data_IF_077593096058
#
_entry.id   IF_077593096058
#
_cell.length_a   1.000
_cell.length_b   1.000
_cell.length_c   1.000
_cell.angle_alpha   90.00
_cell.angle_beta   90.00
_cell.angle_gamma   90.00
#
_symmetry.space_group_name_H-M   'P 1'
#
loop_
_entity.id
_entity.type
_entity.pdbx_description
1 polymer ?
#
# COMPACT_ATOMS: atom_id res chain seq x y z
N UNK A 1 6.30 -26.83 -11.66
CA UNK A 1 7.54 -26.83 -10.12
C UNK A 1 6.97 -28.41 -9.57
N UNK A 2 8.29 -28.73 -9.31
CA UNK A 2 8.16 -30.37 -8.91
C UNK A 2 8.05 -30.31 -7.10
N UNK A 3 7.07 -31.05 -6.88
CA UNK A 3 6.12 -31.42 -5.71
C UNK A 3 6.74 -31.81 -4.44
N UNK A 4 7.06 -31.06 -3.51
CA UNK A 4 7.03 -31.92 -2.04
C UNK A 4 6.04 -32.50 -1.76
N UNK A 5 6.65 -33.91 -1.55
CA UNK A 5 5.62 -34.38 -0.27
C UNK A 5 4.40 -33.49 0.63
N UNK A 6 3.08 -33.94 -0.38
CA UNK A 6 2.01 -32.99 0.62
C UNK A 6 2.74 -33.11 2.68
N UNK A 7 2.50 -32.40 3.17
CA UNK A 7 2.31 -31.94 4.43
C UNK A 7 1.26 -31.77 5.08
N UNK A 8 0.82 -32.05 6.55
CA UNK A 8 -0.36 -32.00 7.17
C UNK A 8 -0.19 -30.56 7.20
N UNK A 9 -1.59 -29.96 6.48
CA UNK A 9 -2.06 -28.54 6.96
C UNK A 9 -2.35 -27.78 8.48
N UNK A 10 -1.81 -26.65 8.49
CA UNK A 10 -2.03 -26.46 10.16
C UNK A 10 -2.63 -24.65 9.19
N UNK A 11 -3.53 -24.32 10.46
CA UNK A 11 -4.28 -23.07 10.20
C UNK A 11 -3.64 -22.80 11.55
N UNK A 12 -2.72 -21.68 11.85
CA UNK A 12 -2.37 -21.50 12.76
C UNK A 12 -3.03 -19.65 12.78
N UNK A 13 -3.85 -19.66 14.55
CA UNK A 13 -4.69 -18.39 14.96
C UNK A 13 -3.87 -17.64 15.82
N UNK A 14 -2.55 -17.66 15.31
CA UNK A 14 -1.83 -16.68 15.73
C UNK A 14 -2.29 -15.19 14.69
N UNK A 15 -2.27 -13.93 15.69
CA UNK A 15 -1.84 -12.60 15.04
C UNK A 15 -1.18 -12.62 13.81
N UNK A 16 -1.43 -11.58 12.96
CA UNK A 16 -0.77 -11.43 12.21
C UNK A 16 -0.13 -10.28 12.97
N UNK A 17 1.41 -9.66 12.20
CA UNK A 17 2.73 -8.53 12.99
C UNK A 17 1.44 -7.25 11.99
N UNK A 18 2.26 -6.57 12.73
CA UNK A 18 1.89 -5.07 11.75
C UNK A 18 2.83 -5.07 10.78
N UNK A 19 2.35 -4.40 9.72
CA UNK A 19 3.48 -3.76 8.20
C UNK A 19 3.43 -2.50 8.64
N UNK A 20 4.64 -2.08 8.40
CA UNK A 20 5.16 -0.67 8.49
C UNK A 20 4.50 -0.15 6.62
N UNK A 21 3.98 0.80 6.77
CA UNK A 21 4.35 1.88 5.31
C UNK A 21 5.70 1.97 5.21
N UNK A 22 5.79 1.15 3.42
CA UNK A 22 6.88 1.95 2.86
C UNK A 22 6.83 2.71 1.63
N UNK A 23 5.44 2.41 1.17
CA UNK A 23 5.06 3.41 -0.10
C UNK A 23 3.74 3.87 0.29
N UNK A 24 3.26 4.72 -0.51
CA UNK A 24 1.72 5.65 -0.99
C UNK A 24 1.55 6.13 -1.94
N UNK A 25 0.61 6.63 -2.29
CA UNK A 25 0.00 7.11 -3.37
C UNK A 25 -1.15 8.40 -2.76
N UNK A 26 -1.20 9.73 -3.35
CA UNK A 26 -1.52 10.85 -3.27
C UNK A 26 -1.73 10.97 -4.41
N UNK A 27 -3.05 11.50 -5.05
CA UNK A 27 -3.32 11.72 -6.55
C UNK A 27 -3.99 13.11 -6.04
N UNK A 28 -3.22 14.14 -6.19
CA UNK A 28 -4.22 15.82 -5.83
C UNK A 28 -4.76 15.78 -7.09
N UNK A 29 -6.10 16.37 -7.18
CA UNK A 29 -6.25 17.98 -7.88
C UNK A 29 -6.61 19.27 -7.68
N UNK A 30 -5.62 19.79 -7.88
CA UNK A 30 -5.48 21.13 -7.60
C UNK A 30 -6.15 22.40 -8.34
N UNK A 31 -6.63 23.16 -7.37
CA UNK A 31 -7.14 24.54 -8.25
C UNK A 31 -6.12 25.43 -8.82
N UNK A 32 -5.81 25.48 -10.47
CA UNK A 32 -5.41 26.56 -10.72
C UNK A 32 -5.33 27.67 -9.89
N UNK A 33 -6.81 28.26 -9.50
CA UNK A 33 -7.53 29.66 -8.96
C UNK A 33 -6.38 29.97 -7.54
N UNK A 34 -5.64 29.39 -6.82
CA UNK A 34 -5.07 29.62 -5.80
C UNK A 34 -4.18 30.87 -6.35
N UNK A 35 -3.98 31.59 -5.41
CA UNK A 35 -3.18 32.97 -4.98
C UNK A 35 -1.54 32.38 -5.59
N UNK A 36 -0.55 32.92 -5.77
CA UNK A 36 0.94 32.53 -5.38
C UNK A 36 1.30 32.93 -4.11
N UNK A 37 1.70 32.29 -3.11
CA UNK A 37 2.44 32.25 -2.28
C UNK A 37 4.07 32.73 -2.28
N UNK A 38 4.86 34.05 -1.56
CA UNK A 38 5.66 34.26 -2.36
C UNK A 38 6.75 33.62 -1.48
N UNK A 39 7.39 33.52 -2.03
CA UNK A 39 8.73 32.66 -1.10
C UNK A 39 9.50 33.20 -0.41
N UNK A 40 9.13 34.48 0.24
CA UNK A 40 9.51 35.40 1.71
C UNK A 40 8.47 34.67 2.47
N UNK A 41 7.52 34.26 2.33
CA UNK A 41 6.26 34.11 3.16
C UNK A 41 6.60 32.89 3.90
N UNK A 42 7.28 32.97 5.05
CA UNK A 42 7.70 31.23 5.71
C UNK A 42 6.03 30.43 5.95
N UNK A 43 6.51 29.38 5.86
CA UNK A 43 5.32 28.30 6.05
C UNK A 43 4.96 27.84 7.13
N UNK A 44 3.38 27.77 7.62
CA UNK A 44 3.13 28.00 9.40
C UNK A 44 1.77 26.79 9.31
N UNK A 45 1.87 25.56 9.28
CA UNK A 45 0.90 24.83 9.20
C UNK A 45 -0.45 25.19 10.08
N UNK A 46 -0.27 26.25 10.97
CA UNK A 46 -1.81 26.58 11.91
C UNK A 46 -2.00 27.99 11.05
N UNK A 47 -1.28 28.51 9.89
CA UNK A 47 -1.83 29.74 9.21
C UNK A 47 -2.37 29.09 8.06
N UNK A 48 -3.42 29.46 7.55
CA UNK A 48 -4.05 28.97 6.97
C UNK A 48 -3.60 29.60 5.18
N UNK A 49 -3.08 31.04 5.58
CA UNK A 49 -2.74 31.77 4.49
C UNK A 49 -1.24 31.69 3.82
N UNK A 50 -0.95 30.42 4.43
CA UNK A 50 0.53 30.16 4.51
C UNK A 50 0.76 28.61 3.70
N UNK A 51 -0.61 28.11 3.09
CA UNK A 51 -0.30 26.68 2.25
C UNK A 51 -2.07 27.10 1.36
N UNK A 52 -2.23 26.32 0.00
CA UNK A 52 -3.26 26.87 -0.70
C UNK A 52 -4.13 25.56 0.16
N UNK A 53 -3.68 24.13 0.35
CA UNK A 53 -4.70 23.15 0.34
C UNK A 53 -3.92 22.38 1.20
N UNK A 54 -4.94 21.34 2.13
CA UNK A 54 -4.18 20.45 3.09
C UNK A 54 -5.20 19.02 3.19
N UNK A 55 -4.46 17.98 2.95
CA UNK A 55 -4.83 17.17 3.11
C UNK A 55 -4.16 15.89 4.32
N UNK A 56 -4.84 15.12 4.74
CA UNK A 56 -4.09 14.10 6.29
C UNK A 56 -4.18 12.63 5.43
N UNK A 57 -3.23 12.13 5.59
CA UNK A 57 -3.25 10.16 5.22
C UNK A 57 -2.84 9.71 6.82
N UNK A 58 -2.97 8.60 6.94
CA UNK A 58 -3.04 7.62 7.72
C UNK A 58 -2.01 6.45 7.64
N UNK A 59 -0.93 6.46 8.13
CA UNK A 59 0.25 5.68 7.83
C UNK A 59 0.27 4.65 8.84
N UNK A 60 1.03 3.61 8.90
CA UNK A 60 1.80 3.00 10.01
C UNK A 60 3.14 2.15 10.61
N UNK A 61 3.34 2.52 11.46
CA UNK A 61 4.92 1.86 11.70
C UNK A 61 5.41 0.20 11.70
N UNK A 62 6.16 0.34 12.25
CA UNK A 62 6.60 -1.52 12.27
C UNK A 62 5.85 -2.02 13.76
N UNK A 63 5.62 -1.22 14.39
CA UNK A 63 4.42 -1.63 15.56
C UNK A 63 3.02 -1.66 15.32
N UNK A 64 2.90 -0.95 13.95
CA UNK A 64 1.10 -0.92 13.89
C UNK A 64 0.91 0.53 14.36
N UNK A 65 1.58 1.21 15.31
CA UNK A 65 1.01 2.53 15.61
C UNK A 65 0.50 3.19 14.30
N UNK A 66 -0.40 4.27 14.85
CA UNK A 66 -1.24 4.97 13.77
C UNK A 66 -0.25 6.35 13.14
N UNK A 67 0.06 6.63 12.47
CA UNK A 67 0.70 8.00 11.83
C UNK A 67 -0.23 9.01 11.22
N UNK A 68 -0.60 10.54 11.62
CA UNK A 68 -1.68 11.28 10.85
C UNK A 68 -0.63 11.90 10.35
N UNK A 69 -0.02 12.14 8.80
CA UNK A 69 0.58 12.57 7.98
C UNK A 69 -0.53 13.85 7.13
N UNK A 70 -0.23 15.11 8.06
CA UNK A 70 -0.60 16.51 7.18
C UNK A 70 0.20 16.59 5.87
N UNK A 71 0.20 16.79 4.84
CA UNK A 71 0.60 16.73 3.27
C UNK A 71 -0.17 18.61 3.10
N UNK A 72 0.50 19.15 3.00
CA UNK A 72 0.19 20.86 2.46
C UNK A 72 0.90 20.90 1.07
N UNK A 73 0.20 21.67 0.26
CA UNK A 73 0.30 21.90 -1.20
C UNK A 73 0.32 23.67 -0.65
N UNK A 74 1.28 24.31 -1.34
CA UNK A 74 1.73 25.48 -1.59
C UNK A 74 2.24 26.19 -2.84
N UNK A 75 1.20 27.14 -3.12
CA UNK A 75 1.34 27.46 -4.74
C UNK A 75 2.58 28.54 -4.85
N UNK A 76 3.47 28.27 -5.81
CA UNK A 76 4.81 28.85 -5.35
C UNK A 76 4.95 30.37 -6.40
N UNK A 77 4.84 29.38 -8.08
CA UNK A 77 4.59 30.20 -9.26
C UNK A 77 3.80 30.00 -10.32
N UNK A 78 3.98 31.12 -11.12
CA UNK A 78 2.83 30.30 -12.36
C UNK A 78 3.27 31.43 -13.36
N UNK A 79 4.06 30.08 -14.69
CA UNK A 79 4.20 30.67 -16.10
C UNK A 79 3.75 30.47 -16.88
N UNK A 80 3.79 31.25 -18.37
CA UNK A 80 3.21 30.77 -19.54
C UNK A 80 4.03 29.96 -20.47
N UNK A 81 5.25 29.45 -19.79
CA UNK A 81 6.16 28.45 -20.41
C UNK A 81 6.47 27.45 -19.94
N UNK A 82 6.77 27.52 -18.38
CA UNK A 82 7.05 26.41 -17.80
C UNK A 82 6.02 25.98 -16.60
N UNK A 83 4.87 26.48 -16.85
CA UNK A 83 3.61 25.98 -16.08
C UNK A 83 3.55 27.10 -14.80
N UNK A 84 3.09 26.02 -13.90
CA UNK A 84 3.03 26.22 -12.59
C UNK A 84 3.54 25.31 -11.21
N UNK A 85 3.93 25.90 -10.35
CA UNK A 85 4.77 25.42 -9.34
C UNK A 85 4.49 24.83 -8.22
N UNK A 86 4.32 24.03 -7.16
CA UNK A 86 3.90 23.95 -5.80
C UNK A 86 4.42 23.01 -4.92
N UNK A 87 5.36 24.07 -3.63
CA UNK A 87 5.82 23.15 -3.14
C UNK A 87 5.10 22.38 -2.23
N UNK A 88 5.38 20.84 -1.28
CA UNK A 88 4.88 20.14 -0.90
C UNK A 88 5.49 19.66 0.46
N UNK A 89 4.72 20.71 1.77
CA UNK A 89 5.01 20.30 2.84
C UNK A 89 4.27 19.05 3.93
N UNK A 90 5.01 18.39 4.76
CA UNK A 90 4.70 17.58 5.91
C UNK A 90 4.98 17.57 6.80
N UNK A 91 4.13 17.58 7.79
CA UNK A 91 3.72 17.12 9.06
C UNK A 91 3.36 15.56 9.95
N UNK A 92 3.83 14.93 10.70
CA UNK A 92 3.49 14.05 11.46
C UNK A 92 3.02 14.17 13.05
N UNK A 93 1.66 14.47 12.75
CA UNK A 93 0.55 14.67 13.98
C UNK A 93 1.09 13.65 15.25
N UNK A 94 1.16 12.86 14.70
CA UNK A 94 1.14 11.46 15.80
C UNK A 94 2.46 11.69 16.73
N UNK A 95 3.23 12.08 15.41
CA UNK A 95 5.07 11.84 16.43
C UNK A 95 5.57 12.24 18.23
N UNK A 96 6.12 11.91 18.94
CA UNK A 96 6.55 12.09 19.93
C UNK A 96 8.14 11.88 19.95
N UNK A 97 8.97 12.87 20.40
CA UNK A 97 8.34 14.60 20.39
C UNK A 97 7.64 15.02 19.19
N UNK A 98 7.09 15.87 19.77
CA UNK A 98 5.94 16.65 18.27
C UNK A 98 7.67 17.43 17.00
N UNK A 99 6.98 17.00 16.06
CA UNK A 99 7.72 17.39 14.53
C UNK A 99 7.26 18.97 14.06
N UNK A 100 8.11 19.48 13.40
CA UNK A 100 8.04 20.18 12.69
C UNK A 100 7.55 20.39 11.64
N UNK A 101 6.61 21.03 10.78
CA UNK A 101 6.56 21.00 9.30
C UNK A 101 7.84 21.56 8.68
N UNK A 102 7.68 20.51 7.20
CA UNK A 102 9.04 20.55 6.48
C UNK A 102 8.63 20.30 4.96
N UNK A 103 9.32 20.99 4.30
CA UNK A 103 9.25 21.04 2.99
C UNK A 103 10.13 19.72 2.69
N UNK A 104 8.73 18.79 1.71
CA UNK A 104 9.40 17.11 1.00
C UNK A 104 9.65 17.68 -0.67
N UNK A 105 9.56 18.99 -1.13
CA UNK A 105 9.62 18.86 -2.66
C UNK A 105 9.00 19.73 -2.80
N UNK A 106 9.25 19.91 -4.21
CA UNK A 106 7.84 20.28 -5.62
C UNK A 106 7.42 19.67 -6.27
N UNK A 107 6.13 19.91 -6.74
CA UNK A 107 5.66 19.88 -7.91
C UNK A 107 5.58 20.70 -8.84
N UNK A 108 6.28 20.65 -10.25
CA UNK A 108 5.49 21.64 -11.61
C UNK A 108 4.44 20.87 -12.59
N UNK A 109 3.37 21.62 -12.88
CA UNK A 109 2.74 21.28 -13.82
C UNK A 109 2.94 21.98 -15.18
N UNK A 110 2.63 20.76 -15.72
CA UNK A 110 2.90 21.90 -17.26
C UNK A 110 1.79 22.82 -18.05
N UNK A 111 1.67 23.45 -19.19
CA UNK A 111 1.03 24.55 -19.42
C UNK A 111 -0.72 24.03 -19.60
N UNK A 112 -0.91 22.64 -19.79
CA UNK A 112 -1.81 21.88 -20.15
C UNK A 112 -2.95 21.38 -18.78
N UNK A 113 -1.69 21.71 -17.52
CA UNK A 113 -2.18 21.32 -16.04
C UNK A 113 -1.96 19.87 -15.66
N UNK A 114 -1.03 19.09 -17.04
CA UNK A 114 -0.57 17.97 -16.27
C UNK A 114 0.79 17.82 -15.56
N UNK A 115 1.37 16.60 -14.30
CA UNK A 115 2.50 16.75 -13.64
C UNK A 115 3.20 16.65 -14.49
N UNK A 116 4.13 17.76 -14.87
CA UNK A 116 5.36 17.24 -15.50
C UNK A 116 6.74 17.27 -15.01
N UNK A 117 7.02 17.60 -13.39
CA UNK A 117 8.20 17.01 -12.45
C UNK A 117 8.04 17.28 -11.44
N UNK A 118 8.67 15.93 -10.76
CA UNK A 118 8.68 16.05 -9.14
C UNK A 118 10.11 16.70 -8.56
N UNK A 119 10.41 17.16 -7.37
CA UNK A 119 11.80 17.89 -6.67
C UNK A 119 11.51 16.56 -5.73
N UNK A 120 12.74 15.50 -4.88
CA UNK A 120 12.42 14.93 -4.05
C UNK A 120 13.40 15.97 -2.87
N UNK A 121 13.48 16.29 -2.24
CA UNK A 121 14.10 16.89 -1.02
C UNK A 121 14.87 17.91 -1.79
N UNK A 122 16.21 17.83 -1.82
CA UNK A 122 17.43 18.64 -1.96
C UNK A 122 17.59 17.93 -3.74
N UNK A 123 17.05 17.00 -4.56
CA UNK A 123 17.55 16.40 -5.32
C UNK A 123 17.03 17.33 -6.88
N UNK A 124 17.27 17.04 -7.42
CA UNK A 124 17.29 17.44 -8.60
C UNK A 124 15.73 17.13 -9.18
N UNK A 125 14.89 18.20 -10.49
CA UNK A 125 13.50 17.50 -10.95
C UNK A 125 13.36 16.43 -11.65
N UNK A 126 12.96 15.31 -11.47
CA UNK A 126 12.71 14.20 -11.85
C UNK A 126 11.34 14.34 -12.75
N UNK A 127 11.49 14.22 -13.89
CA UNK A 127 10.02 13.60 -15.35
C UNK A 127 9.99 12.04 -15.26
N UNK A 128 10.00 11.31 -14.34
CA UNK A 128 9.65 9.82 -14.42
C UNK A 128 9.60 9.32 -13.00
N UNK A 129 9.93 9.64 -12.23
CA UNK A 129 9.80 9.49 -10.84
C UNK A 129 9.39 10.76 -10.04
N UNK A 130 7.94 10.37 -9.57
CA UNK A 130 7.20 11.58 -9.12
C UNK A 130 6.90 11.12 -7.64
N UNK A 131 7.85 10.63 -6.89
CA UNK A 131 7.66 10.38 -5.19
C UNK A 131 8.80 11.35 -4.40
N UNK A 132 8.07 11.44 -3.64
CA UNK A 132 8.75 11.93 -2.17
C UNK A 132 9.02 11.42 -1.17
N UNK A 133 9.96 11.77 -0.38
CA UNK A 133 10.43 10.98 0.66
C UNK A 133 9.48 11.44 1.93
N UNK A 134 8.52 10.93 2.76
CA UNK A 134 7.89 11.42 3.60
C UNK A 134 8.40 11.14 5.11
N UNK A 135 9.00 11.41 6.06
CA UNK A 135 9.49 11.07 7.50
C UNK A 135 8.03 10.41 8.52
N UNK A 136 8.05 9.63 9.32
CA UNK A 136 7.16 8.87 10.03
C UNK A 136 8.23 9.89 11.29
N UNK A 137 7.54 9.99 12.32
CA UNK A 137 8.45 9.83 13.43
C UNK A 137 8.37 9.02 14.62
N UNK A 138 8.77 9.06 16.13
CA UNK A 138 8.92 7.87 17.03
C UNK A 138 7.60 8.40 17.29
N UNK A 139 6.90 7.30 18.02
CA UNK A 139 5.36 6.90 18.36
C UNK A 139 5.74 6.01 19.00
N UNK A 140 5.47 5.96 20.53
CA UNK A 140 5.32 4.41 21.77
C UNK A 140 6.52 3.55 21.45
N UNK A 141 7.75 4.35 21.30
CA UNK A 141 9.14 3.68 21.12
C UNK A 141 9.37 2.76 19.05
N UNK A 142 8.35 3.14 18.90
CA UNK A 142 8.88 2.85 17.26
C UNK A 142 10.05 3.70 17.03
N UNK A 143 11.22 3.40 15.89
CA UNK A 143 12.39 4.02 15.70
C UNK A 143 11.03 4.52 14.54
N UNK A 144 11.33 5.96 14.37
CA UNK A 144 11.57 6.83 13.45
C UNK A 144 11.77 6.18 11.59
N UNK A 145 10.83 6.47 10.87
CA UNK A 145 11.18 5.99 9.52
C UNK A 145 10.50 6.64 8.51
N UNK A 146 10.91 6.16 6.76
CA UNK A 146 10.33 7.09 5.64
C UNK A 146 9.50 5.66 5.01
N UNK A 147 8.52 6.64 3.98
CA UNK A 147 7.98 5.73 3.45
C UNK A 147 8.24 7.09 1.71
N UNK A 148 7.73 6.37 0.78
CA UNK A 148 7.66 6.93 -0.44
C UNK A 148 6.55 7.38 -1.09
N UNK A 149 6.21 8.39 -1.27
CA UNK A 149 5.01 8.98 -1.60
C UNK A 149 5.08 9.05 -3.18
N UNK A 150 4.33 8.29 -3.64
CA UNK A 150 3.83 8.88 -5.28
C UNK A 150 2.74 10.16 -5.24
N UNK A 151 2.84 11.04 -6.14
CA UNK A 151 2.34 12.32 -6.57
C UNK A 151 1.75 11.91 -8.05
N UNK A 152 2.17 10.65 -8.54
CA UNK A 152 2.22 10.47 -10.09
C UNK A 152 0.36 10.22 -10.65
N UNK A 153 0.03 11.26 -11.43
CA UNK A 153 -1.07 11.27 -12.07
C UNK A 153 -1.78 12.64 -11.54
N UNK A 154 -1.26 12.86 -10.67
CA UNK A 154 -2.35 14.29 -10.19
C UNK A 154 -2.06 15.88 -11.20
N UNK A 155 -3.16 16.19 -10.92
CA UNK A 155 -3.42 17.48 -12.28
C UNK A 155 -3.42 19.09 -11.44
N UNK A 156 -3.48 19.73 -12.28
CA UNK A 156 -3.98 21.17 -11.55
C UNK A 156 -4.95 21.46 -12.56
N UNK A 157 -6.07 22.40 -12.62
CA UNK A 157 -6.75 22.63 -13.62
C UNK A 157 -7.93 24.10 -12.92
N UNK A 158 -8.62 24.57 -13.37
CA UNK A 158 -9.98 25.27 -12.50
C UNK A 158 -10.94 24.55 -12.87
N UNK A 159 -11.09 23.86 -11.32
CA UNK A 159 -12.23 23.21 -10.93
C UNK A 159 -12.60 23.42 -9.84
N UNK A 160 -12.54 25.33 -9.52
CA UNK A 160 -12.73 25.54 -7.86
C UNK A 160 -12.78 25.04 -6.80
N UNK A 161 -12.30 23.74 -6.72
CA UNK A 161 -12.01 23.40 -5.42
C UNK A 161 -10.96 22.38 -5.60
N UNK A 162 -9.99 22.26 -4.79
CA UNK A 162 -9.23 21.09 -4.77
C UNK A 162 -9.75 19.65 -3.88
N UNK A 163 -9.21 18.78 -4.50
CA UNK A 163 -9.58 17.41 -3.98
C UNK A 163 -8.58 16.16 -4.20
N UNK A 164 -8.18 15.31 -3.20
CA UNK A 164 -7.60 13.76 -3.80
C UNK A 164 -8.36 12.86 -4.46
N UNK A 165 -8.11 12.58 -5.24
CA UNK A 165 -8.52 11.68 -6.29
C UNK A 165 -8.62 9.96 -6.10
N UNK A 166 -7.34 9.90 -5.29
CA UNK A 166 -6.74 8.35 -4.99
C UNK A 166 -5.57 8.79 -4.01
N UNK A 167 -5.89 7.92 -2.92
CA UNK A 167 -5.36 7.94 -1.34
C UNK A 167 -5.32 6.58 -0.89
N UNK A 168 -3.43 5.91 -0.68
CA UNK A 168 -3.45 4.33 -0.67
C UNK A 168 -2.15 4.22 -0.04
N UNK A 169 -2.34 3.14 0.89
CA UNK A 169 -0.68 3.05 1.44
C UNK A 169 -0.47 1.78 1.94
N UNK A 170 0.39 0.85 2.14
CA UNK A 170 1.27 -0.37 1.67
C UNK A 170 0.99 -1.23 3.35
N UNK A 171 1.01 -0.46 4.30
CA UNK A 171 0.87 -0.38 5.87
C UNK A 171 -0.46 -0.98 6.28
N UNK A 172 -0.44 -1.39 7.69
CA UNK A 172 -1.48 -1.82 8.02
C UNK A 172 -1.15 -2.16 9.86
N UNK A 173 -1.81 -2.01 10.83
CA UNK A 173 -2.19 -2.42 11.72
C UNK A 173 -1.70 -4.03 12.63
N UNK A 174 -1.00 -4.57 13.52
CA UNK A 174 -1.68 -6.05 13.67
C UNK A 174 -2.99 -6.18 13.95
N UNK A 175 -3.11 -7.57 13.24
CA UNK A 175 -4.28 -8.13 13.22
C UNK A 175 -4.39 -9.37 14.02
N UNK A 176 -5.50 -9.80 14.87
CA UNK A 176 -5.93 -11.07 15.62
C UNK A 176 -6.48 -12.06 14.67
N UNK A 177 -6.60 -13.51 14.51
CA UNK A 177 -7.06 -14.52 13.23
C UNK A 177 -8.80 -14.09 13.80
N UNK A 178 -9.65 -13.71 12.70
CA UNK A 178 -11.09 -14.24 13.12
C UNK A 178 -11.27 -15.26 12.37
N UNK A 179 -10.50 -15.70 11.46
CA UNK A 179 -11.34 -16.77 10.66
C UNK A 179 -11.07 -17.52 9.39
N UNK A 180 -11.26 -18.36 8.93
CA UNK A 180 -10.74 -18.90 7.77
C UNK A 180 -11.37 -18.92 6.73
N UNK A 181 -11.22 -19.03 5.47
CA UNK A 181 -12.17 -19.54 4.32
C UNK A 181 -11.29 -20.61 3.04
N UNK A 182 -12.05 -21.25 2.42
CA UNK A 182 -11.46 -22.21 1.67
C UNK A 182 -12.35 -21.92 0.11
N UNK A 183 -11.17 -21.53 -0.77
CA UNK A 183 -11.56 -21.20 -1.88
C UNK A 183 -11.66 -22.10 -3.13
N UNK A 184 -12.49 -21.93 -3.84
CA UNK A 184 -12.40 -23.18 -4.88
C UNK A 184 -11.57 -24.21 -5.93
N UNK A 185 -10.16 -23.19 -5.37
CA UNK A 185 -8.89 -23.87 -6.03
C UNK A 185 -7.88 -24.63 -4.72
N UNK A 186 -9.23 -24.85 -3.93
CA UNK A 186 -8.12 -25.42 -2.91
C UNK A 186 -7.47 -24.13 -2.02
N UNK A 187 -7.27 -23.49 -2.20
CA UNK A 187 -6.85 -22.43 -1.13
C UNK A 187 -7.29 -22.41 0.30
N UNK A 188 -6.45 -21.80 1.10
CA UNK A 188 -7.13 -21.77 2.31
C UNK A 188 -6.59 -20.43 2.76
N UNK A 189 -7.50 -19.23 2.64
CA UNK A 189 -7.35 -18.15 3.20
C UNK A 189 -7.45 -17.90 4.83
N UNK A 190 -6.93 -17.01 5.66
CA UNK A 190 -7.15 -16.76 7.14
C UNK A 190 -7.32 -15.21 6.96
N UNK A 191 -8.48 -15.16 7.58
CA UNK A 191 -8.81 -13.68 7.64
C UNK A 191 -8.61 -13.26 9.16
N UNK A 192 -8.66 -11.71 9.26
CA UNK A 192 -7.83 -10.78 10.36
C UNK A 192 -8.74 -9.85 10.82
N UNK A 193 -8.68 -9.32 12.38
CA UNK A 193 -9.34 -8.18 12.80
C UNK A 193 -8.52 -6.51 11.92
N UNK A 194 -7.24 -6.68 11.20
CA UNK A 194 -7.22 -5.72 10.49
C UNK A 194 -7.76 -5.99 9.46
N UNK A 195 -8.52 -6.05 8.69
CA UNK A 195 -8.95 -6.77 7.23
C UNK A 195 -7.96 -7.23 6.29
N UNK A 196 -7.05 -7.67 6.52
CA UNK A 196 -5.94 -8.15 6.08
C UNK A 196 -6.43 -9.48 5.69
N UNK A 197 -6.05 -10.91 4.52
CA UNK A 197 -6.27 -12.13 4.37
C UNK A 197 -4.80 -12.52 3.94
N UNK A 198 -4.48 -13.38 4.69
CA UNK A 198 -3.07 -14.21 4.07
C UNK A 198 -3.23 -15.98 3.65
N UNK A 199 -2.45 -16.11 2.93
CA UNK A 199 -2.90 -17.89 2.68
C UNK A 199 -1.97 -18.41 3.42
N UNK A 200 -2.73 -19.49 3.97
CA UNK A 200 -2.45 -20.01 5.31
C UNK A 200 -1.83 -21.62 4.24
N UNK A 201 -2.21 -21.83 3.27
CA UNK A 201 -2.09 -23.47 2.62
C UNK A 201 -2.84 -23.49 1.38
N UNK A 202 -2.55 -24.44 1.08
CA UNK A 202 -3.84 -25.17 -0.48
C UNK A 202 -3.58 -26.23 -0.42
N UNK A 203 -4.87 -27.12 -0.56
CA UNK A 203 -5.40 -28.43 -0.34
C UNK A 203 -4.83 -29.48 -2.10
N UNK A 204 -3.90 -30.08 -1.63
CA UNK A 204 -3.27 -30.80 -2.96
C UNK A 204 -4.61 -31.91 -2.80
N UNK A 205 -4.69 -32.14 -4.45
CA UNK A 205 -5.57 -33.29 -5.15
C UNK A 205 -4.67 -34.14 -5.43
N UNK A 206 -5.15 -35.73 -5.56
CA UNK A 206 -4.43 -36.74 -5.78
C UNK A 206 -5.30 -37.51 -6.79
N UNK A 207 -4.90 -37.94 -7.96
CA UNK A 207 -5.28 -38.84 -8.93
C UNK A 207 -5.18 -40.32 -9.66
N UNK A 208 -5.09 -40.79 -9.78
CA UNK A 208 -5.04 -42.52 -9.79
C UNK A 208 -4.96 -42.85 -11.76
N UNK A 209 -4.26 -43.21 -12.02
CA UNK A 209 -4.17 -43.76 -13.48
C UNK A 209 -5.50 -44.91 -13.70
N UNK A 210 -5.55 -45.86 -12.81
CA UNK A 210 -6.70 -46.57 -12.67
C UNK A 210 -7.46 -46.41 -11.17
N UNK A 211 -8.44 -45.92 -10.96
CA UNK A 211 -8.80 -46.22 -9.45
C UNK A 211 -9.60 -46.98 -9.19
N UNK A 212 -9.96 -48.09 -9.73
CA UNK A 212 -10.63 -49.04 -9.59
C UNK A 212 -9.67 -50.04 -9.11
N UNK A 213 -7.92 -49.90 -9.31
CA UNK A 213 -7.21 -50.63 -8.30
C UNK A 213 -6.75 -50.28 -7.01
N UNK A 214 -7.39 -49.14 -6.88
CA UNK A 214 -7.69 -48.94 -5.42
C UNK A 214 -7.70 -49.60 -4.14
N UNK A 215 -6.92 -49.91 -2.95
CA UNK A 215 -8.09 -51.01 -2.06
C UNK A 215 -8.80 -49.94 -0.91
N UNK A 216 -10.19 -50.59 -0.91
CA UNK A 216 -10.91 -49.76 0.27
C UNK A 216 -10.54 -50.09 1.69
N UNK A 217 -10.44 -49.14 2.42
CA UNK A 217 -9.41 -49.28 3.65
C UNK A 217 -11.37 -48.77 4.72
N UNK A 218 -12.19 -48.50 4.45
CA UNK A 218 -13.93 -48.46 4.79
C UNK A 218 -13.65 -46.58 4.95
N UNK A 219 -15.05 -46.10 5.30
CA UNK A 219 -15.01 -45.18 5.52
C UNK A 219 -14.72 -43.80 4.96
N UNK A 220 -15.43 -44.43 3.27
CA UNK A 220 -14.73 -43.83 2.09
C UNK A 220 -13.59 -43.26 1.86
N UNK A 221 -12.44 -43.99 2.66
CA UNK A 221 -10.93 -44.20 2.65
C UNK A 221 -10.10 -45.22 1.68
N UNK A 222 -9.19 -45.08 0.57
CA UNK A 222 -8.55 -45.66 0.09
C UNK A 222 -6.89 -45.55 -0.38
N UNK A 223 -6.25 -46.70 -0.33
CA UNK A 223 -5.04 -47.27 0.06
C UNK A 223 -4.23 -47.64 -1.76
N UNK A 224 -3.43 -46.73 -1.84
CA UNK A 224 -2.85 -46.89 -3.31
C UNK A 224 -1.80 -48.68 -3.16
N UNK A 225 -2.33 -49.30 -4.61
CA UNK A 225 -1.92 -50.68 -4.59
C UNK A 225 -0.85 -50.44 -5.90
N UNK A 226 -0.02 -51.75 -6.52
CA UNK A 226 0.28 -51.60 -7.50
C UNK A 226 -0.43 -51.55 -8.90
N UNK A 227 -1.83 -52.32 -8.81
CA UNK A 227 -2.72 -52.12 -9.37
C UNK A 227 -3.23 -50.20 -9.80
N UNK A 228 -3.20 -49.89 -8.86
CA UNK A 228 -3.74 -48.64 -9.06
C UNK A 228 -2.98 -47.98 -10.07
N UNK A 229 -1.19 -47.70 -9.94
CA UNK A 229 -0.81 -46.96 -10.40
C UNK A 229 -0.06 -45.94 -9.00
N UNK A 230 1.03 -45.14 -9.73
CA UNK A 230 1.57 -44.38 -8.81
C UNK A 230 0.91 -42.83 -8.32
N UNK A 231 0.83 -42.61 -7.24
CA UNK A 231 -0.21 -41.48 -7.03
C UNK A 231 -0.10 -40.15 -8.07
N UNK A 232 -0.88 -39.31 -8.85
CA UNK A 232 -0.82 -38.49 -9.39
C UNK A 232 -0.92 -37.19 -8.97
N UNK A 233 -0.18 -35.86 -8.31
CA UNK A 233 -0.56 -34.75 -7.41
C UNK A 233 -0.41 -33.66 -8.85
N UNK A 234 -1.87 -33.05 -8.07
CA UNK A 234 -2.02 -31.72 -8.56
C UNK A 234 -2.78 -30.65 -7.29
N UNK A 235 -3.67 -29.88 -8.21
CA UNK A 235 -4.12 -28.86 -7.02
C UNK A 235 -5.71 -28.23 -7.74
N UNK A 236 -6.75 -28.33 -6.84
CA UNK A 236 -8.07 -27.89 -7.68
C UNK A 236 -7.90 -26.92 -8.53
N UNK A 237 -9.00 -27.36 -9.72
CA UNK A 237 -9.24 -25.91 -11.14
C UNK A 237 -8.19 -26.21 -11.87
N UNK A 238 -7.19 -27.22 -11.88
CA UNK A 238 -6.41 -27.55 -12.58
C UNK A 238 -5.59 -28.54 -13.33
N UNK A 239 -5.21 -28.81 -14.72
CA UNK A 239 -4.63 -30.12 -15.27
C UNK A 239 -5.42 -31.21 -14.62
N UNK A 240 -6.87 -31.44 -15.07
CA UNK A 240 -7.34 -32.67 -14.87
C UNK A 240 -8.30 -32.47 -13.51
N UNK A 241 -7.75 -31.61 -12.45
CA UNK A 241 -8.25 -31.84 -11.32
C UNK A 241 -9.52 -30.56 -11.23
N UNK A 242 -10.68 -31.39 -11.18
CA UNK A 242 -11.82 -29.92 -11.37
C UNK A 242 -11.96 -29.03 -10.05
#
# INVERSE_FOLDING_TARGET
QQGANPVALSVPQNMIPAKATTSGVMVANLTSTHDVIPAATTFDPDKPETYSFVNNMTTFDSLGNRHEINVFYVKRSESTTAGNSWDVYTLDSSAKPAETAAKRGSMTFDTNGALQSVTNGTNPASTTDFTLTIPMGVVNGAPAQTFALSAAGSKQQNTGTDSIVTQNQTGYAAGEFTGFQINNDGSIMGTYSNSQTQLLGQIVMVNFANPEGLSSEGDNVWKETLSSGNPILGTAGSGGFG
#
